data_IF_469101656079
#
_entry.id   IF_469101656079
#
_cell.length_a   1.000
_cell.length_b   1.000
_cell.length_c   1.000
_cell.angle_alpha   90.00
_cell.angle_beta   90.00
_cell.angle_gamma   90.00
#
_symmetry.space_group_name_H-M   'P 1'
#
loop_
_entity.id
_entity.type
_entity.pdbx_description
1 polymer ?
#
# COMPACT_ATOMS: atom_id res chain seq x y z
N UNK A 1 10.02 -5.78 -12.29
CA UNK A 1 8.68 -4.79 -13.31
C UNK A 1 9.10 -3.58 -12.74
N UNK A 2 8.21 -2.40 -13.61
CA UNK A 2 8.69 -1.28 -13.01
C UNK A 2 7.87 -0.59 -12.55
N UNK A 3 8.00 0.81 -12.07
CA UNK A 3 7.04 1.89 -10.83
C UNK A 3 6.33 2.38 -12.26
N UNK A 4 6.39 2.34 -13.04
CA UNK A 4 5.44 2.40 -14.12
C UNK A 4 3.98 2.01 -14.14
N UNK A 5 4.03 0.55 -13.68
CA UNK A 5 2.52 -0.12 -13.96
C UNK A 5 1.49 0.57 -12.62
N UNK A 6 1.88 0.42 -11.80
CA UNK A 6 1.01 1.41 -10.69
C UNK A 6 0.34 2.71 -10.97
N UNK A 7 1.64 3.70 -11.41
CA UNK A 7 1.26 5.02 -12.59
C UNK A 7 0.11 4.84 -13.20
N UNK A 8 0.48 3.90 -14.25
CA UNK A 8 -0.12 3.85 -15.40
C UNK A 8 -2.03 3.49 -15.03
N UNK A 9 -2.03 2.48 -14.22
CA UNK A 9 -2.87 2.12 -13.75
C UNK A 9 -3.86 2.93 -13.13
N UNK A 10 -3.32 4.26 -12.14
CA UNK A 10 -3.75 5.21 -11.38
C UNK A 10 -4.23 6.08 -12.52
N UNK A 11 -3.37 6.35 -13.51
CA UNK A 11 -3.39 7.05 -14.16
C UNK A 11 -4.99 7.38 -15.46
N UNK A 12 -4.67 5.74 -15.90
CA UNK A 12 -5.76 5.26 -17.07
C UNK A 12 -6.98 5.40 -16.21
N UNK A 13 -7.10 5.00 -14.90
CA UNK A 13 -8.57 5.19 -14.07
C UNK A 13 -8.84 6.87 -13.82
N UNK A 14 -7.53 7.77 -13.48
CA UNK A 14 -8.15 8.76 -13.59
C UNK A 14 -8.50 9.59 -15.00
N UNK A 15 -8.31 9.28 -15.85
CA UNK A 15 -8.75 9.87 -17.14
C UNK A 15 -9.65 9.66 -18.01
N UNK A 16 -10.50 7.99 -17.20
CA UNK A 16 -12.01 7.86 -17.50
C UNK A 16 -12.78 8.30 -16.26
N UNK A 17 -12.42 9.32 -15.49
CA UNK A 17 -12.56 10.10 -14.52
C UNK A 17 -13.49 9.31 -13.13
N UNK A 18 -12.71 8.15 -13.25
CA UNK A 18 -12.78 7.12 -12.02
C UNK A 18 -11.50 7.04 -10.95
N UNK A 19 -11.96 7.03 -9.85
CA UNK A 19 -10.78 7.67 -8.76
C UNK A 19 -10.34 5.89 -7.86
N UNK A 20 -9.01 6.22 -7.80
CA UNK A 20 -8.54 4.66 -7.17
C UNK A 20 -8.59 5.09 -5.76
N UNK A 21 -9.31 4.22 -5.01
CA UNK A 21 -8.90 3.70 -3.55
C UNK A 21 -9.24 2.53 -3.42
N UNK A 22 -7.69 2.15 -2.42
CA UNK A 22 -7.72 0.80 -1.81
C UNK A 22 -7.80 0.96 -0.08
N UNK A 23 -8.25 -0.01 -0.26
CA UNK A 23 -8.25 0.11 1.36
C UNK A 23 -7.68 -1.35 1.87
N UNK A 24 -7.08 -1.31 2.91
CA UNK A 24 -5.92 -2.72 3.82
C UNK A 24 -6.59 -2.74 5.17
N UNK A 25 -7.32 -3.74 5.70
CA UNK A 25 -7.60 -4.23 6.91
C UNK A 25 -6.96 -4.90 7.63
N UNK A 26 -6.37 -4.64 8.61
CA UNK A 26 -5.20 -6.10 9.14
C UNK A 26 -4.04 -5.38 10.02
N UNK A 27 -2.80 -6.27 10.24
CA UNK A 27 -2.28 -5.69 11.08
C UNK A 27 -0.58 -5.87 10.33
N UNK A 28 0.13 -6.13 10.90
CA UNK A 28 2.04 -5.56 10.94
C UNK A 28 2.18 -5.89 9.20
N UNK A 29 0.89 -7.11 8.43
CA UNK A 29 1.38 -7.72 6.79
C UNK A 29 0.66 -7.10 6.02
N UNK A 30 -0.26 -6.16 6.29
CA UNK A 30 -0.93 -5.17 5.73
C UNK A 30 -0.26 -3.99 5.92
N UNK A 31 0.34 -3.27 6.84
CA UNK A 31 1.13 -2.10 7.34
C UNK A 31 2.35 -2.46 6.12
N UNK A 32 2.76 -3.76 6.56
CA UNK A 32 3.77 -3.56 5.11
C UNK A 32 3.36 -4.05 3.41
N UNK A 33 2.29 -3.87 3.48
CA UNK A 33 1.89 -3.50 2.24
C UNK A 33 2.24 -2.16 1.82
N UNK A 34 1.62 -1.33 2.87
CA UNK A 34 1.06 -0.04 2.62
C UNK A 34 2.61 0.71 3.12
N UNK A 35 3.31 0.20 3.57
CA UNK A 35 5.22 0.78 3.47
C UNK A 35 5.70 0.28 2.30
N UNK A 36 5.54 -0.79 1.42
CA UNK A 36 6.03 -1.04 0.10
C UNK A 36 5.56 -0.01 -1.25
N UNK A 37 4.39 0.16 -0.87
CA UNK A 37 3.27 0.96 -1.76
C UNK A 37 3.70 2.68 -1.43
N UNK A 38 4.28 3.09 -0.17
CA UNK A 38 5.07 4.35 -0.10
C UNK A 38 5.71 4.16 -0.71
N UNK A 39 6.98 3.91 -1.04
CA UNK A 39 7.90 3.46 -2.00
C UNK A 39 7.77 3.22 -3.70
N UNK A 40 6.85 3.08 -4.03
CA UNK A 40 6.34 2.93 -5.28
C UNK A 40 4.89 3.98 -5.69
N UNK A 41 4.93 4.84 -4.62
CA UNK A 41 3.91 5.89 -5.46
C UNK A 41 4.04 6.53 -6.41
N UNK A 42 2.98 6.75 -7.36
CA UNK A 42 2.94 7.30 -8.92
C UNK A 42 3.92 8.81 -7.81
N UNK A 43 4.60 8.75 -9.30
CA UNK A 43 5.69 10.06 -8.98
C UNK A 43 4.58 11.35 -9.51
N UNK A 44 3.90 11.38 -10.00
CA UNK A 44 2.99 12.65 -10.82
C UNK A 44 1.63 13.02 -10.07
N UNK A 45 1.87 12.32 -9.04
CA UNK A 45 0.63 12.90 -7.45
C UNK A 45 1.70 13.86 -6.73
N UNK A 46 0.40 14.58 -6.39
CA UNK A 46 1.09 15.55 -4.82
C UNK A 46 0.52 14.55 -3.68
N UNK A 47 0.92 14.14 -2.80
CA UNK A 47 0.60 13.11 -1.43
C UNK A 47 0.38 14.27 -0.19
N UNK A 48 -0.90 13.76 0.21
CA UNK A 48 -1.11 14.22 1.80
C UNK A 48 -1.29 12.98 2.63
N UNK A 49 -0.45 13.42 4.07
CA UNK A 49 -0.71 11.86 4.70
C UNK A 49 -1.63 12.47 6.01
N UNK A 50 -2.28 10.87 6.92
CA UNK A 50 -2.72 11.46 7.52
C UNK A 50 -2.70 9.60 9.07
N UNK A 51 -3.04 10.23 9.72
CA UNK A 51 -2.77 9.31 11.18
C UNK A 51 -3.90 9.56 11.73
N UNK A 52 -4.96 8.58 11.70
CA UNK A 52 -6.39 9.27 12.09
C UNK A 52 -7.17 10.38 11.05
N UNK A 53 -7.02 11.46 12.00
CA UNK A 53 -7.95 12.70 11.75
C UNK A 53 -6.44 13.73 11.47
N UNK A 54 -5.56 13.44 12.05
CA UNK A 54 -4.55 14.30 11.89
C UNK A 54 -3.55 14.19 10.84
N UNK A 55 -3.40 15.35 9.69
CA UNK A 55 -1.99 15.60 8.96
C UNK A 55 -0.75 15.37 9.68
N UNK A 56 -0.15 14.70 8.45
CA UNK A 56 1.30 14.57 9.16
C UNK A 56 1.99 14.50 7.74
N UNK A 57 3.38 15.51 8.13
CA UNK A 57 4.70 15.19 6.87
C UNK A 57 4.67 14.02 6.03
N UNK A 58 5.25 13.67 5.50
CA UNK A 58 5.91 12.04 4.56
C UNK A 58 6.47 11.45 5.88
N UNK A 59 7.41 12.07 6.24
CA UNK A 59 8.43 11.43 7.06
C UNK A 59 7.77 11.48 8.62
N UNK A 60 7.32 12.00 8.88
CA UNK A 60 6.33 11.31 9.84
C UNK A 60 5.48 10.31 9.49
N UNK A 61 4.73 10.19 9.02
CA UNK A 61 4.14 9.18 8.61
C UNK A 61 4.77 8.04 8.16
N UNK A 62 5.83 7.88 7.39
CA UNK A 62 6.80 6.51 6.90
C UNK A 62 7.27 6.44 8.24
N UNK A 63 7.69 7.20 9.05
CA UNK A 63 7.87 6.73 10.47
C UNK A 63 6.92 5.85 11.16
N UNK A 64 5.48 6.63 11.09
CA UNK A 64 5.09 5.55 11.77
C UNK A 64 4.44 4.30 10.91
N UNK A 65 4.53 4.06 9.59
CA UNK A 65 4.27 3.07 9.17
C UNK A 65 4.96 2.33 9.31
N UNK A 66 6.70 2.99 9.56
CA UNK A 66 7.47 1.90 9.68
C UNK A 66 8.03 1.48 11.00
N UNK A 67 7.51 2.19 11.90
CA UNK A 67 7.59 2.03 13.50
C UNK A 67 6.34 1.78 13.78
N UNK A 68 6.34 0.11 14.63
CA UNK A 68 5.32 -0.08 15.14
C UNK A 68 4.81 0.86 16.93
N UNK A 69 5.43 1.51 16.96
CA UNK A 69 5.45 2.84 17.86
C UNK A 69 3.94 3.79 17.97
N UNK A 70 3.81 3.84 16.70
CA UNK A 70 2.11 4.30 16.43
C UNK A 70 1.46 3.42 16.04
N UNK A 71 0.45 3.55 16.24
CA UNK A 71 -0.73 2.73 15.94
C UNK A 71 -2.05 3.11 15.98
N UNK A 72 -2.09 4.64 15.48
CA UNK A 72 -3.63 5.13 14.94
C UNK A 72 -4.18 4.12 14.52
N UNK A 73 -6.33 4.20 14.39
CA UNK A 73 -6.85 3.41 14.10
C UNK A 73 -6.67 3.21 12.68
N UNK A 74 -6.51 4.77 11.51
CA UNK A 74 -6.50 4.64 10.55
C UNK A 74 -4.97 5.03 9.70
N UNK A 75 -4.53 4.49 8.77
CA UNK A 75 -3.27 5.79 8.36
C UNK A 75 -3.85 5.54 6.86
N UNK A 76 -3.90 6.99 6.06
CA UNK A 76 -4.43 7.74 5.05
C UNK A 76 -3.52 8.09 4.13
N UNK A 77 -3.82 7.91 3.02
CA UNK A 77 -2.70 8.62 2.08
C UNK A 77 -3.07 8.89 0.78
N UNK A 78 -3.09 10.31 0.67
CA UNK A 78 -4.47 10.56 -0.43
C UNK A 78 -3.48 11.36 -1.58
N UNK A 79 -3.31 11.05 -2.59
CA UNK A 79 -2.72 11.63 -4.27
C UNK A 79 -3.53 12.27 -4.77
N UNK A 80 -3.17 13.67 -5.02
CA UNK A 80 -4.20 14.44 -5.79
C UNK A 80 -3.34 14.48 -7.21
N UNK A 81 -3.94 14.34 -8.62
CA UNK A 81 -2.57 15.11 -9.43
C UNK A 81 -2.22 16.42 -9.62
N UNK A 82 -0.80 16.89 -9.71
CA UNK A 82 -0.49 18.02 -9.46
C UNK A 82 -1.09 18.26 -10.99
N UNK A 83 -2.37 19.76 -10.52
CA UNK A 83 -2.66 20.12 -12.20
C UNK A 83 -1.65 21.36 -12.17
N UNK A 84 -1.03 20.80 -13.03
CA UNK A 84 0.09 21.63 -14.39
C UNK A 84 -0.72 23.08 -14.62
N UNK A 85 -0.20 24.00 -13.93
CA UNK A 85 -1.52 25.12 -14.41
C UNK A 85 -0.96 25.27 -16.18
N UNK A 86 -2.53 25.69 -16.33
CA UNK A 86 -2.47 25.59 -18.57
C UNK A 86 -1.45 26.22 -18.47
N UNK A 87 -0.21 25.76 -19.13
CA UNK A 87 0.64 26.32 -19.49
C UNK A 87 0.36 27.15 -20.68
N UNK A 88 0.14 28.64 -20.14
CA UNK A 88 -0.71 30.10 -21.10
C UNK A 88 0.39 29.69 -22.56
N UNK A 89 -0.17 29.17 -23.60
CA UNK A 89 0.46 29.04 -24.98
C UNK A 89 0.51 30.75 -24.96
N UNK A 90 1.76 31.01 -24.66
CA UNK A 90 2.01 32.33 -25.30
C UNK A 90 1.88 32.05 -26.63
N UNK A 91 1.18 32.90 -27.05
CA UNK A 91 0.61 32.98 -28.20
C UNK A 91 1.68 34.10 -28.94
N UNK A 92 2.98 33.71 -29.51
CA UNK A 92 3.94 34.70 -29.29
C UNK A 92 3.28 35.42 -30.28
N UNK A 93 2.92 36.54 -30.20
CA UNK A 93 2.65 37.53 -31.67
C UNK A 93 4.28 37.57 -32.19
N UNK A 94 4.20 37.20 -33.49
CA UNK A 94 5.09 37.81 -34.37
C UNK A 94 5.65 38.86 -34.47
N UNK A 95 6.89 38.86 -33.72
CA UNK A 95 7.86 40.06 -33.53
C UNK A 95 7.82 39.92 -35.12
N UNK A 96 8.86 40.98 -35.70
CA UNK A 96 9.05 41.60 -36.77
C UNK A 96 10.56 41.01 -36.72
N UNK A 97 10.97 40.37 -38.07
CA UNK A 97 12.42 40.43 -38.11
C UNK A 97 13.31 41.39 -38.13
N UNK A 98 14.51 41.43 -37.26
CA UNK A 98 15.64 41.74 -38.20
C UNK A 98 17.20 40.73 -37.85
N UNK A 99 17.03 40.29 -39.07
CA UNK A 99 18.05 39.62 -39.54
C UNK A 99 19.72 39.93 -38.89
N UNK A 100 19.91 39.00 -38.46
CA UNK A 100 21.39 38.91 -37.87
C UNK A 100 22.08 37.81 -38.74
N UNK A 101 22.82 37.14 -39.27
CA UNK A 101 23.21 36.01 -39.85
C UNK A 101 24.84 35.90 -38.64
N UNK A 102 24.72 34.79 -38.46
CA UNK A 102 25.62 33.98 -37.16
C UNK A 102 25.65 33.13 -37.13
N UNK A 103 27.30 32.48 -37.94
CA UNK A 103 28.20 31.15 -38.26
C UNK A 103 28.17 30.10 -37.20
N UNK A 104 27.88 28.99 -37.47
CA UNK A 104 27.73 27.82 -36.85
C UNK A 104 28.87 27.20 -36.39
N UNK A 105 28.60 27.24 -35.23
CA UNK A 105 29.52 26.50 -34.20
C UNK A 105 28.84 25.69 -33.53
N UNK A 106 29.18 24.22 -33.90
CA UNK A 106 28.11 23.01 -32.77
C UNK A 106 29.26 22.66 -31.64
N UNK A 107 28.21 22.40 -30.37
CA UNK A 107 29.21 21.36 -29.95
C UNK A 107 27.67 20.29 -29.67
N UNK A 108 27.74 19.50 -29.90
CA UNK A 108 26.93 17.94 -29.04
C UNK A 108 26.96 17.89 -27.72
N UNK A 109 25.84 17.97 -27.12
CA UNK A 109 25.65 17.87 -25.41
C UNK A 109 25.68 16.05 -25.62
N UNK A 110 26.68 14.98 -25.64
CA UNK A 110 26.35 13.91 -24.99
C UNK A 110 25.38 14.05 -23.76
N UNK A 111 24.24 13.83 -23.93
CA UNK A 111 23.36 13.57 -22.82
C UNK A 111 23.92 12.22 -22.13
N UNK A 112 24.88 11.84 -21.01
CA UNK A 112 24.82 10.38 -21.11
C UNK A 112 23.48 9.72 -20.22
N UNK A 113 22.61 8.78 -20.58
CA UNK A 113 21.14 8.46 -19.62
C UNK A 113 21.75 8.13 -18.26
N UNK A 114 22.67 7.97 -17.63
CA UNK A 114 22.88 7.30 -16.60
C UNK A 114 23.19 8.50 -15.38
N UNK A 115 22.68 9.64 -15.68
CA UNK A 115 22.27 10.85 -14.20
C UNK A 115 20.79 10.89 -13.50
N UNK A 116 20.10 9.73 -13.70
CA UNK A 116 18.69 9.38 -13.10
C UNK A 116 19.67 9.61 -11.36
N UNK A 117 19.32 10.63 -10.66
CA UNK A 117 19.30 9.74 -8.97
C UNK A 117 19.02 8.70 -8.79
N UNK A 118 20.04 7.94 -8.42
CA UNK A 118 19.85 6.52 -8.03
C UNK A 118 19.66 6.59 -6.42
N UNK A 119 18.11 6.69 -6.18
CA UNK A 119 17.59 6.73 -4.88
C UNK A 119 17.39 4.99 -4.96
N UNK A 120 17.97 5.26 -4.11
CA UNK A 120 18.02 3.52 -3.06
C UNK A 120 17.19 3.83 -1.94
N UNK A 121 15.94 3.49 -2.31
CA UNK A 121 15.25 3.57 -1.17
C UNK A 121 15.95 2.69 0.51
N UNK A 122 16.54 1.50 0.01
CA UNK A 122 16.73 0.70 1.01
C UNK A 122 18.06 1.61 1.89
N UNK A 123 18.81 2.77 1.31
CA UNK A 123 19.97 2.72 1.98
C UNK A 123 19.36 4.19 3.44
N UNK A 124 18.50 4.09 3.48
CA UNK A 124 17.60 5.39 4.68
C UNK A 124 17.34 4.75 5.88
N UNK A 125 17.04 3.34 5.47
CA UNK A 125 16.59 2.54 6.72
C UNK A 125 17.63 2.33 8.13
N UNK A 126 18.80 2.86 7.86
CA UNK A 126 20.08 2.79 9.06
C UNK A 126 19.57 4.44 10.12
N UNK A 127 18.55 4.35 10.95
CA UNK A 127 18.27 5.05 12.13
C UNK A 127 18.36 4.17 13.54
N UNK A 128 19.79 4.27 13.94
CA UNK A 128 19.53 3.92 15.21
C UNK A 128 18.11 5.02 15.87
N UNK A 129 17.81 3.98 16.24
CA UNK A 129 16.61 4.55 16.82
C UNK A 129 16.54 4.17 18.65
N UNK A 130 16.94 4.74 19.80
CA UNK A 130 16.46 4.20 21.37
C UNK A 130 15.57 2.77 21.19
N UNK A 131 15.81 1.83 22.35
CA UNK A 131 15.65 1.02 22.41
C UNK A 131 14.62 1.60 23.77
N UNK A 132 13.68 1.15 23.92
CA UNK A 132 12.29 1.08 25.02
C UNK A 132 12.05 2.63 24.73
N UNK A 133 10.77 3.29 24.49
CA UNK A 133 10.01 3.66 25.43
C UNK A 133 8.79 3.20 25.14
N UNK A 134 8.01 2.82 26.01
CA UNK A 134 6.21 2.37 25.71
C UNK A 134 5.26 4.01 25.64
N UNK A 135 5.19 4.76 24.79
CA UNK A 135 4.95 5.65 24.28
C UNK A 135 3.02 5.32 24.95
N UNK A 136 2.48 6.18 25.24
CA UNK A 136 0.96 5.89 26.08
C UNK A 136 0.49 5.72 24.23
N UNK A 137 -0.53 5.64 23.67
CA UNK A 137 -1.28 6.02 22.69
C UNK A 137 -1.71 7.59 22.76
N UNK A 138 -1.16 8.12 21.82
CA UNK A 138 -1.56 9.85 22.52
C UNK A 138 -3.53 9.66 21.78
N UNK A 139 -4.20 10.41 22.34
CA UNK A 139 -5.79 10.61 22.54
C UNK A 139 -5.87 11.01 21.28
N UNK A 140 -5.11 12.45 20.43
CA UNK A 140 -5.40 12.69 19.40
C UNK A 140 -5.42 12.29 18.11
N UNK A 141 -4.85 11.04 18.12
CA UNK A 141 -5.02 9.97 16.84
C UNK A 141 -6.46 9.18 16.93
N UNK A 142 -7.24 9.29 17.87
CA UNK A 142 -8.75 8.32 18.08
C UNK A 142 -9.53 8.37 17.14
N UNK A 143 -9.56 9.21 16.60
CA UNK A 143 -10.75 10.14 15.39
C UNK A 143 -10.49 9.14 14.03
N UNK A 144 -11.15 8.13 13.47
CA UNK A 144 -11.09 8.23 11.80
C UNK A 144 -10.95 9.40 11.10
N UNK A 145 -10.35 9.97 10.27
CA UNK A 145 -10.54 11.10 9.11
C UNK A 145 -11.94 10.48 8.27
N UNK A 146 -13.23 11.33 9.13
CA UNK A 146 -14.76 11.14 8.24
C UNK A 146 -14.53 11.55 6.74
N UNK A 147 -15.29 10.64 5.98
CA UNK A 147 -15.31 10.22 4.22
C UNK A 147 -16.14 11.79 3.67
N UNK A 148 -16.80 12.62 4.73
CA UNK A 148 -17.31 13.88 4.09
C UNK A 148 -16.91 14.96 4.29
N UNK A 149 -15.59 14.79 5.00
CA UNK A 149 -14.51 16.03 4.88
C UNK A 149 -13.78 16.33 3.35
N UNK A 150 -13.26 14.53 3.31
CA UNK A 150 -12.70 15.10 1.63
C UNK A 150 -13.33 14.16 0.39
N UNK A 151 -13.73 15.77 -0.06
CA UNK A 151 -14.53 15.54 -1.50
C UNK A 151 -13.75 14.60 -2.31
N UNK A 152 -14.42 13.78 -2.64
CA UNK A 152 -14.37 12.48 -3.20
C UNK A 152 -13.63 12.61 -5.22
N UNK A 153 -14.32 13.81 -5.11
CA UNK A 153 -13.75 14.24 -6.71
C UNK A 153 -12.26 14.74 -6.89
N UNK A 154 -11.56 15.12 -5.61
CA UNK A 154 -10.66 16.00 -5.42
C UNK A 154 -8.72 14.45 -5.32
N UNK A 155 -9.27 13.85 -5.15
CA UNK A 155 -8.12 12.57 -5.56
C UNK A 155 -8.00 11.30 -6.29
N UNK A 156 -6.65 11.51 -6.89
CA UNK A 156 -6.56 10.01 -8.16
C UNK A 156 -6.33 8.81 -7.48
N UNK A 157 -5.61 8.80 -6.78
CA UNK A 157 -5.11 7.89 -5.60
C UNK A 157 -6.05 7.97 -3.96
N UNK A 158 -6.05 6.76 -3.51
CA UNK A 158 -6.26 7.04 -2.14
C UNK A 158 -5.82 5.46 -1.36
N UNK A 159 -4.98 5.41 -0.51
CA UNK A 159 -5.06 4.26 0.67
C UNK A 159 -5.06 4.45 1.47
N UNK A 160 -5.95 3.69 2.67
CA UNK A 160 -6.42 3.53 3.57
C UNK A 160 -5.45 2.30 4.37
N UNK A 161 -5.35 2.41 5.05
CA UNK A 161 -4.70 1.19 6.42
C UNK A 161 -5.50 1.65 7.76
N UNK A 162 -6.68 0.53 7.60
CA UNK A 162 -7.67 0.30 9.47
C UNK A 162 -6.31 -0.51 10.11
N UNK A 163 -6.30 -0.27 11.26
CA UNK A 163 -4.97 -0.77 12.15
C UNK A 163 -5.91 -2.31 12.89
N UNK A 164 -5.80 -3.55 12.57
CA UNK A 164 -6.15 -4.21 13.37
C UNK A 164 -4.97 -5.35 14.15
N UNK A 165 -4.38 -4.62 15.68
CA UNK A 165 -3.72 -5.38 16.44
C UNK A 165 -3.86 -6.75 16.37
N UNK A 166 -3.50 -7.63 15.97
CA UNK A 166 -3.66 -9.24 16.46
C UNK A 166 -4.00 -9.98 17.33
N UNK A 167 -3.46 -8.85 18.57
CA UNK A 167 -3.88 -8.98 19.97
C UNK A 167 -4.91 -9.13 20.44
N UNK A 168 -6.37 -10.01 20.17
CA UNK A 168 -7.81 -9.98 20.18
C UNK A 168 -8.27 -10.60 21.40
N UNK A 169 -7.23 -11.30 22.18
CA UNK A 169 -7.58 -11.41 23.53
C UNK A 169 -8.31 -10.17 24.06
N UNK A 170 -8.08 -9.02 24.39
CA UNK A 170 -8.63 -7.47 24.29
C UNK A 170 -9.87 -7.25 23.32
N UNK A 171 -10.82 -7.77 23.69
CA UNK A 171 -12.41 -7.29 23.37
C UNK A 171 -12.23 -5.31 22.82
N UNK A 172 -11.49 -4.38 23.65
CA UNK A 172 -11.85 -3.34 23.33
C UNK A 172 -11.18 -3.10 21.85
N UNK A 173 -10.55 -3.49 21.54
CA UNK A 173 -10.01 -3.18 20.06
C UNK A 173 -10.78 -3.89 19.11
N UNK A 174 -11.45 -4.60 19.26
CA UNK A 174 -12.68 -5.18 17.79
C UNK A 174 -13.54 -3.97 17.73
N UNK A 175 -13.73 -2.96 18.67
CA UNK A 175 -14.84 -1.74 18.08
C UNK A 175 -14.28 -1.26 17.14
N UNK A 176 -13.06 -0.46 16.94
CA UNK A 176 -12.43 0.25 15.94
C UNK A 176 -12.84 -0.13 14.66
N UNK A 177 -12.25 -1.04 14.70
CA UNK A 177 -12.44 -1.87 12.89
C UNK A 177 -13.82 -2.07 12.78
N UNK A 178 -14.81 -2.81 13.72
CA UNK A 178 -16.09 -2.48 12.99
C UNK A 178 -16.93 -1.14 12.75
N UNK A 179 -16.63 -0.02 13.64
CA UNK A 179 -16.90 0.94 13.44
C UNK A 179 -16.45 1.44 11.65
N UNK A 180 -15.23 1.31 11.11
CA UNK A 180 -14.95 1.38 10.21
C UNK A 180 -15.40 0.94 9.18
N UNK A 181 -16.11 -0.39 9.32
CA UNK A 181 -16.69 -1.08 8.32
C UNK A 181 -18.07 -0.33 8.26
N UNK A 182 -18.95 0.01 9.36
CA UNK A 182 -19.97 0.40 9.49
C UNK A 182 -20.24 1.95 9.04
N UNK A 183 -18.92 2.61 8.81
CA UNK A 183 -18.40 4.06 8.59
C UNK A 183 -18.79 3.81 6.83
N UNK A 184 -18.07 3.05 6.22
CA UNK A 184 -18.21 2.77 4.94
C UNK A 184 -19.71 2.05 4.59
N UNK A 185 -20.18 1.40 5.27
CA UNK A 185 -22.06 1.03 4.58
C UNK A 185 -22.92 1.93 4.87
N UNK A 186 -22.44 2.87 5.82
CA UNK A 186 -23.50 4.08 6.26
C UNK A 186 -23.21 5.37 5.24
N UNK A 187 -21.96 5.41 4.83
CA UNK A 187 -21.60 6.74 4.09
C UNK A 187 -21.77 6.73 2.86
N UNK A 188 -21.76 7.99 2.30
CA UNK A 188 -22.08 7.93 0.71
C UNK A 188 -21.14 6.96 -0.50
N UNK A 189 -19.58 6.88 0.09
CA UNK A 189 -19.03 6.11 -0.40
C UNK A 189 -18.14 4.99 -0.05
N UNK A 190 -17.18 4.38 -1.12
CA UNK A 190 -16.78 3.04 -0.72
C UNK A 190 -15.20 3.23 -0.98
N UNK A 191 -14.44 2.39 -0.50
CA UNK A 191 -12.83 1.70 -1.25
C UNK A 191 -13.40 1.17 -2.59
N UNK A 192 -12.45 1.07 -3.24
CA UNK A 192 -12.76 0.21 -4.69
C UNK A 192 -12.90 -0.80 -4.54
N UNK A 193 -11.61 -1.54 -3.85
CA UNK A 193 -11.36 -2.77 -3.42
C UNK A 193 -10.70 -2.95 -1.94
N UNK A 194 -11.38 -3.67 -0.45
CA UNK A 194 -11.07 -3.64 0.53
C UNK A 194 -10.42 -4.81 0.57
N UNK A 195 -9.12 -4.74 1.03
CA UNK A 195 -7.72 -6.03 1.45
C UNK A 195 -7.55 -6.63 2.61
N UNK A 196 -8.13 -7.74 3.13
CA UNK A 196 -8.16 -8.12 4.65
C UNK A 196 -7.29 -9.71 4.49
N UNK A 197 -6.24 -8.42 5.41
CA UNK A 197 -4.77 -9.79 5.52
C UNK A 197 -4.53 -9.60 7.45
N UNK A 198 -4.48 -10.65 7.65
CA UNK A 198 -3.89 -11.25 9.00
C UNK A 198 -2.73 -12.05 9.23
N UNK A 199 -1.78 -11.60 9.99
CA UNK A 199 -0.46 -12.20 9.95
C UNK A 199 -0.73 -13.63 10.79
N UNK A 200 0.47 -14.50 9.98
CA UNK A 200 0.83 -15.52 10.54
C UNK A 200 1.18 -16.23 11.93
N UNK A 201 0.54 -14.89 13.06
CA UNK A 201 0.98 -14.89 14.35
C UNK A 201 -0.23 -15.16 14.73
N UNK A 202 -1.34 -14.51 14.67
CA UNK A 202 -2.24 -14.57 14.34
C UNK A 202 -2.91 -16.40 14.09
N UNK A 203 -2.99 -16.80 13.14
CA UNK A 203 -2.89 -18.01 12.97
C UNK A 203 -1.82 -19.05 13.83
N UNK A 204 -0.67 -18.98 14.16
CA UNK A 204 -0.32 -20.35 14.72
C UNK A 204 0.21 -19.63 15.97
N UNK A 205 -0.42 -19.33 16.92
CA UNK A 205 -0.41 -19.01 18.24
C UNK A 205 -0.82 -19.94 18.81
N UNK A 206 -1.57 -21.12 18.65
CA UNK A 206 -1.52 -22.50 18.62
C UNK A 206 -0.57 -23.43 18.54
N UNK A 207 0.48 -23.82 19.22
CA UNK A 207 2.28 -24.28 18.85
C UNK A 207 1.50 -25.98 18.60
N UNK A 208 0.66 -26.04 17.77
CA UNK A 208 0.11 -27.78 17.43
C UNK A 208 -0.73 -27.62 16.86
N UNK A 209 -1.83 -27.07 16.15
CA UNK A 209 -2.59 -26.95 15.27
C UNK A 209 -2.78 -26.94 13.84
N UNK A 210 -2.54 -28.00 12.86
CA UNK A 210 -2.45 -27.53 11.40
C UNK A 210 -3.06 -26.25 11.13
N UNK A 211 -2.34 -25.76 10.32
CA UNK A 211 -2.89 -24.25 9.38
C UNK A 211 -4.52 -24.66 8.58
N UNK A 212 -4.44 -25.43 8.57
CA UNK A 212 -5.93 -25.77 7.97
C UNK A 212 -7.09 -26.44 9.26
N UNK A 213 -6.43 -26.08 9.95
CA UNK A 213 -7.45 -25.78 11.14
C UNK A 213 -8.95 -24.99 11.18
N UNK A 214 -10.20 -26.11 10.82
CA UNK A 214 -11.50 -24.51 10.81
C UNK A 214 -11.30 -23.93 11.82
N UNK A 215 -10.51 -23.94 12.92
CA UNK A 215 -10.80 -23.31 14.12
C UNK A 215 -9.37 -22.17 14.88
N UNK A 216 -8.96 -21.33 13.48
CA UNK A 216 -7.98 -20.35 13.95
C UNK A 216 -8.58 -19.18 14.56
N UNK A 217 -7.68 -18.29 14.88
CA UNK A 217 -8.42 -17.21 15.06
C UNK A 217 -8.66 -15.97 14.14
N UNK A 218 -8.39 -16.43 12.99
CA UNK A 218 -8.92 -16.28 11.70
C UNK A 218 -10.72 -16.27 11.48
N UNK A 219 -10.69 -17.55 11.81
CA UNK A 219 -12.02 -18.06 12.21
C UNK A 219 -13.07 -17.12 13.09
N UNK A 220 -12.31 -16.63 14.36
CA UNK A 220 -13.06 -16.15 15.31
C UNK A 220 -13.16 -14.77 14.72
N UNK A 221 -11.99 -13.51 14.15
CA UNK A 221 -11.72 -12.68 13.07
C UNK A 221 -13.04 -12.53 12.81
N UNK A 222 -13.10 -13.51 11.55
CA UNK A 222 -14.06 -13.18 10.32
C UNK A 222 -15.23 -13.25 11.01
N UNK A 223 -15.65 -14.22 11.71
CA UNK A 223 -17.02 -14.22 12.43
C UNK A 223 -17.44 -13.11 13.09
N UNK A 224 -16.95 -12.46 13.62
CA UNK A 224 -17.01 -11.19 14.23
C UNK A 224 -17.65 -9.55 13.76
N UNK A 225 -17.10 -9.84 11.59
CA UNK A 225 -16.98 -9.05 10.69
C UNK A 225 -17.71 -9.68 9.58
N UNK A 226 -18.51 -10.95 9.41
CA UNK A 226 -19.23 -11.73 8.83
C UNK A 226 -20.08 -10.64 8.24
N UNK A 227 -21.28 -10.67 9.32
CA UNK A 227 -22.21 -9.33 8.63
C UNK A 227 -21.76 -8.38 8.12
N UNK A 228 -20.37 -7.63 8.50
CA UNK A 228 -20.43 -6.05 7.54
C UNK A 228 -19.66 -7.20 6.58
N UNK A 229 -18.77 -7.89 6.28
CA UNK A 229 -18.49 -7.66 5.15
C UNK A 229 -18.95 -8.32 4.37
N UNK A 230 -19.80 -9.06 4.68
CA UNK A 230 -20.98 -9.39 3.09
C UNK A 230 -22.17 -8.36 2.96
N UNK A 231 -22.18 -7.73 3.74
CA UNK A 231 -22.57 -6.11 3.04
C UNK A 231 -21.90 -5.19 2.33
N UNK A 232 -20.22 -5.49 3.11
CA UNK A 232 -19.35 -4.62 2.21
C UNK A 232 -19.50 -5.42 0.82
N UNK A 233 -19.51 -7.07 0.80
CA UNK A 233 -18.70 -7.33 -0.82
C UNK A 233 -20.17 -7.46 -1.42
N UNK A 234 -21.08 -6.89 -1.19
CA UNK A 234 -22.68 -6.53 -2.16
C UNK A 234 -22.34 -5.39 -2.38
N UNK A 235 -21.43 -4.52 -2.03
CA UNK A 235 -21.22 -3.30 -2.36
C UNK A 235 -19.98 -2.74 -2.90
N UNK A 236 -18.70 -3.48 -3.06
CA UNK A 236 -17.44 -3.19 -3.08
C UNK A 236 -16.43 -4.56 -3.31
N UNK A 237 -15.63 -4.86 -3.91
CA UNK A 237 -14.73 -5.85 -3.94
C UNK A 237 -14.28 -5.56 -2.40
N UNK A 238 -14.22 -7.06 -1.91
CA UNK A 238 -13.72 -7.49 -0.67
C UNK A 238 -12.47 -8.74 -0.77
N UNK A 239 -11.39 -8.49 -0.99
CA UNK A 239 -10.30 -9.40 -0.76
C UNK A 239 -9.89 -10.09 0.43
N UNK A 240 -9.70 -10.78 0.26
CA UNK A 240 -8.94 -12.19 1.37
C UNK A 240 -7.37 -12.09 1.62
N UNK A 241 -6.77 -11.46 1.55
CA UNK A 241 -5.06 -11.63 1.75
C UNK A 241 -4.39 -12.55 2.62
N UNK A 242 -4.68 -13.76 2.73
CA UNK A 242 -4.23 -15.16 3.41
C UNK A 242 -2.93 -15.18 3.19
N UNK A 243 -1.62 -15.16 3.66
CA UNK A 243 -0.05 -15.52 3.71
C UNK A 243 -0.10 -16.65 4.34
N UNK A 244 0.03 -18.32 4.01
CA UNK A 244 0.61 -18.98 4.30
C UNK A 244 1.87 -19.36 3.77
N UNK A 245 3.01 -19.56 4.79
CA UNK A 245 4.12 -19.66 4.33
C UNK A 245 4.20 -21.51 3.79
N UNK A 246 3.07 -22.12 4.83
CA UNK A 246 4.01 -23.96 4.14
C UNK A 246 2.88 -23.91 2.99
N UNK A 247 1.72 -23.61 2.99
CA UNK A 247 0.77 -24.01 1.48
C UNK A 247 1.61 -22.80 0.56
N UNK A 248 1.78 -21.57 0.71
CA UNK A 248 1.82 -20.50 -0.22
C UNK A 248 1.11 -20.66 -1.45
N UNK A 249 0.25 -20.64 -0.93
CA UNK A 249 -1.64 -20.36 -1.57
C UNK A 249 -1.57 -18.74 -1.69
N UNK A 250 -1.78 -17.92 -3.01
CA UNK A 250 -2.48 -17.18 -2.90
C UNK A 250 -3.94 -17.96 -3.46
N UNK A 251 -5.11 -17.66 -2.95
CA UNK A 251 -5.83 -18.76 -3.58
C UNK A 251 -6.91 -17.58 -4.34
N UNK A 252 -6.43 -17.24 -5.18
CA UNK A 252 -6.82 -15.93 -6.40
C UNK A 252 -6.72 -16.57 -7.14
N UNK A 253 -5.54 -17.42 -7.68
CA UNK A 253 -4.93 -18.06 -9.01
C UNK A 253 -3.76 -18.46 -9.32
N UNK A 254 -2.70 -17.77 -8.08
CA UNK A 254 -1.16 -18.20 -8.41
C UNK A 254 -0.69 -19.62 -7.44
N UNK A 255 -0.50 -20.19 -8.06
CA UNK A 255 0.34 -21.60 -7.79
C UNK A 255 1.96 -21.30 -7.33
N UNK A 256 2.11 -20.04 -7.70
CA UNK A 256 4.03 -20.32 -7.85
C UNK A 256 4.32 -19.86 -5.88
N UNK A 257 4.67 -20.72 -5.31
CA UNK A 257 5.06 -20.52 -3.79
C UNK A 257 5.49 -19.08 -3.47
N UNK A 258 4.68 -18.48 -2.60
CA UNK A 258 5.41 -17.58 -2.50
C UNK A 258 6.53 -17.49 -0.98
N UNK A 259 6.78 -18.97 -0.54
CA UNK A 259 7.96 -19.23 -0.22
C UNK A 259 9.32 -18.90 -1.56
N UNK A 260 9.03 -19.34 -1.98
CA UNK A 260 10.59 -19.80 -3.30
C UNK A 260 10.51 -18.23 -3.78
N UNK A 261 9.97 -17.63 -4.05
CA UNK A 261 9.89 -15.69 -4.19
C UNK A 261 11.02 -15.31 -2.75
N UNK A 262 10.68 -15.50 -1.85
CA UNK A 262 11.29 -15.18 -0.44
C UNK A 262 12.82 -15.83 -0.72
N UNK A 263 12.98 -17.03 -0.56
CA UNK A 263 13.59 -18.16 -0.98
C UNK A 263 15.15 -17.37 -1.99
N UNK A 264 14.39 -17.52 -3.11
CA UNK A 264 15.08 -17.20 -3.74
C UNK A 264 16.06 -15.74 -3.83
N UNK A 265 15.10 -14.86 -3.66
CA UNK A 265 15.41 -13.26 -3.06
C UNK A 265 16.88 -13.16 -2.02
N UNK A 266 16.76 -13.81 -1.08
CA UNK A 266 17.88 -14.69 0.15
C UNK A 266 18.94 -15.29 -0.65
N UNK A 267 18.65 -16.15 -1.52
CA UNK A 267 20.02 -16.47 -2.20
C UNK A 267 20.27 -15.87 -3.53
N UNK A 268 19.88 -14.63 -3.58
CA UNK A 268 20.31 -13.62 -4.37
C UNK A 268 21.59 -12.82 -3.45
N UNK A 269 21.01 -12.26 -2.32
CA UNK A 269 21.57 -11.33 -1.19
C UNK A 269 22.50 -12.43 -0.79
N UNK A 270 22.61 -13.72 -0.35
CA UNK A 270 23.55 -14.34 -0.30
C UNK A 270 24.78 -14.39 -1.31
N UNK A 271 24.12 -14.86 -2.20
CA UNK A 271 25.59 -14.74 -3.75
C UNK A 271 26.12 -13.81 -3.92
N UNK A 272 25.75 -12.58 -3.23
CA UNK A 272 25.99 -11.21 -3.17
C UNK A 272 26.98 -10.58 -2.28
N UNK A 273 27.16 -11.74 -1.49
CA UNK A 273 27.64 -11.36 -0.28
C UNK A 273 27.25 -10.42 0.82
N UNK A 274 25.83 -10.29 0.54
CA UNK A 274 25.37 -9.06 1.44
C UNK A 274 24.68 -9.50 2.47
N UNK A 275 25.05 -10.70 2.91
CA UNK A 275 24.25 -11.20 4.39
C UNK A 275 24.42 -10.74 5.25
N UNK A 276 25.01 -9.24 5.51
CA UNK A 276 25.26 -8.56 6.95
C UNK A 276 24.17 -7.15 6.42
N UNK A 277 23.68 -6.89 5.19
CA UNK A 277 23.16 -5.85 4.98
C UNK A 277 21.50 -5.80 5.24
N UNK A 278 20.56 -4.81 5.65
CA UNK A 278 19.93 -4.64 6.64
C UNK A 278 18.72 -5.27 5.48
N UNK A 279 19.19 -5.48 4.27
CA UNK A 279 17.96 -6.25 3.23
C UNK A 279 17.42 -7.77 3.71
N UNK A 280 18.62 -8.36 4.44
CA UNK A 280 19.24 -9.44 4.82
C UNK A 280 18.99 -10.16 6.34
N UNK A 281 18.75 -9.01 6.79
CA UNK A 281 18.71 -8.95 8.47
C UNK A 281 18.12 -8.03 8.96
N UNK A 282 16.95 -7.24 8.51
CA UNK A 282 16.13 -6.34 8.35
C UNK A 282 15.00 -6.70 9.57
N UNK A 283 14.76 -5.59 10.11
CA UNK A 283 13.62 -5.91 11.43
C UNK A 283 12.45 -6.47 10.95
N UNK A 284 12.08 -5.81 9.38
CA UNK A 284 10.77 -5.60 8.47
C UNK A 284 10.64 -7.01 8.01
N UNK A 285 11.96 -7.51 7.31
CA UNK A 285 12.15 -9.18 6.98
C UNK A 285 13.60 -8.82 7.15
N UNK A 286 13.74 -10.30 7.01
CA UNK A 286 15.19 -10.61 6.84
C UNK A 286 15.22 -12.62 6.53
N UNK A 287 16.20 -12.92 6.32
CA UNK A 287 16.45 -13.89 5.68
C UNK A 287 16.19 -15.05 6.65
N UNK A 288 16.35 -15.12 7.96
CA UNK A 288 15.54 -16.03 8.92
C UNK A 288 14.38 -15.80 9.44
N UNK A 289 13.56 -14.73 8.74
CA UNK A 289 12.33 -14.89 9.50
C UNK A 289 11.57 -15.35 8.39
N UNK A 290 10.50 -15.91 9.32
CA UNK A 290 9.86 -17.12 8.88
C UNK A 290 8.18 -16.54 8.76
N UNK A 291 7.93 -14.70 9.12
CA UNK A 291 6.41 -14.57 9.71
C UNK A 291 6.49 -13.41 7.97
N UNK A 292 7.30 -12.76 7.89
CA UNK A 292 6.95 -11.08 7.02
C UNK A 292 7.83 -11.64 5.51
N UNK A 293 6.46 -11.10 4.61
CA UNK A 293 7.24 -11.01 3.26
C UNK A 293 8.08 -9.86 2.72
N UNK A 294 9.41 -10.66 1.42
CA UNK A 294 10.48 -9.10 1.52
C UNK A 294 9.17 -8.33 0.92
N UNK A 295 10.28 -7.57 0.57
CA UNK A 295 10.04 -5.97 -0.12
C UNK A 295 9.60 -6.26 -1.52
N UNK A 296 10.21 -7.27 -2.62
CA UNK A 296 10.18 -7.78 -3.61
C UNK A 296 8.98 -8.39 -3.91
N UNK A 297 8.37 -9.46 -3.08
CA UNK A 297 7.39 -10.30 -2.92
C UNK A 297 6.13 -9.52 -2.75
N UNK A 298 5.93 -8.42 -1.80
CA UNK A 298 5.22 -7.51 -1.45
C UNK A 298 4.76 -6.75 -2.29
N UNK A 299 6.20 -6.18 -2.88
CA UNK A 299 5.47 -4.88 -4.17
C UNK A 299 5.06 -5.91 -5.39
N UNK A 300 5.58 -7.32 -5.59
CA UNK A 300 4.72 -8.02 -6.71
C UNK A 300 3.15 -8.20 -6.38
N UNK A 301 2.88 -8.40 -5.12
CA UNK A 301 1.61 -8.46 -4.56
C UNK A 301 0.35 -6.95 -4.40
N UNK A 302 1.63 -6.10 -4.78
CA UNK A 302 0.74 -4.82 -4.54
C UNK A 302 -0.18 -4.70 -6.39
N UNK A 303 1.25 -4.80 -6.99
CA UNK A 303 1.28 -4.72 -8.36
C UNK A 303 0.06 -6.07 -9.04
N UNK A 304 -0.36 -7.08 -8.40
CA UNK A 304 -1.43 -7.94 -9.01
C UNK A 304 -2.79 -7.12 -8.69
N UNK A 305 -2.49 -6.34 -7.38
CA UNK A 305 -3.82 -5.84 -6.74
C UNK A 305 -4.32 -4.55 -7.77
N UNK A 306 -2.82 -4.03 -7.99
CA UNK A 306 -3.60 -3.07 -9.32
C UNK A 306 -4.02 -3.28 -10.78
N UNK A 307 -3.23 -4.76 -10.88
CA UNK A 307 -3.84 -5.09 -12.01
C UNK A 307 -4.74 -5.94 -12.19
N UNK A 308 -5.16 -6.25 -10.97
CA UNK A 308 -6.93 -6.78 -11.07
C UNK A 308 -7.54 -5.32 -10.71
N UNK A 309 -7.48 -4.10 -10.53
CA UNK A 309 -7.93 -2.87 -10.35
C UNK A 309 -7.87 -2.14 -11.80
N UNK A 310 -7.60 -2.36 -12.25
CA UNK A 310 -7.39 -1.64 -13.60
C UNK A 310 -7.52 -3.23 -15.58
N UNK A 311 -7.86 -3.93 -14.75
CA UNK A 311 -8.05 -5.09 -15.70
C UNK A 311 -9.80 -4.70 -16.29
N UNK A 312 -9.84 -3.94 -17.55
CA UNK A 312 -11.26 -3.62 -17.72
C UNK A 312 -12.19 -4.56 -18.18
N UNK A 313 -11.37 -5.92 -18.35
CA UNK A 313 -11.94 -7.41 -18.27
C UNK A 313 -13.12 -7.59 -16.98
N UNK A 314 -12.39 -7.43 -16.31
CA UNK A 314 -13.32 -7.66 -14.70
C UNK A 314 -13.98 -6.32 -14.37
N UNK A 315 -14.07 -5.31 -14.78
CA UNK A 315 -15.38 -4.11 -14.96
C UNK A 315 -16.41 -4.75 -15.82
N UNK A 316 -16.07 -5.31 -16.53
CA UNK A 316 -17.21 -5.59 -17.80
C UNK A 316 -18.22 -7.03 -17.75
N UNK A 317 -17.57 -7.18 -16.68
CA UNK A 317 -18.95 -8.63 -15.74
C UNK A 317 -20.22 -7.82 -15.95
N UNK A 318 -21.66 -8.10 -16.58
CA UNK A 318 -22.83 -8.02 -16.21
C UNK A 318 -23.22 -9.05 -15.00
N UNK A 319 -22.20 -10.15 -14.63
CA UNK A 319 -23.03 -10.79 -13.62
C UNK A 319 -22.48 -10.35 -12.06
N UNK A 320 -21.89 -8.99 -12.37
CA UNK A 320 -21.63 -8.34 -10.52
C UNK A 320 -20.30 -8.16 -10.74
N UNK A 321 -20.16 -7.88 -9.42
CA UNK A 321 -18.54 -8.34 -8.94
C UNK A 321 -18.30 -9.03 -8.50
N UNK A 322 -17.19 -10.18 -9.23
CA UNK A 322 -16.50 -11.35 -8.38
C UNK A 322 -16.35 -11.58 -7.05
N UNK A 323 -16.70 -12.31 -6.61
CA UNK A 323 -16.53 -12.80 -5.24
C UNK A 323 -15.40 -13.77 -5.15
N UNK A 324 -14.42 -13.14 -4.39
CA UNK A 324 -13.18 -14.55 -4.21
C UNK A 324 -13.01 -15.17 -3.18
#
# INVERSE_FOLDING_TARGET
MDQSDISQCVASRSRQGITTWLAFVGDSTMRQKVHTLLLNLPQNLQYTYFLGTKQVNASEFRKAVTFHKLRPPTFDIIGKAVTVPPQHDGKLEPSSSTNTTTTPTNPNPSSSPDDAPNFNPYLEIHDEYPTSETNPVDPKFNAPLWEGEVQLSQFSLRVTLVWSPGTWDKRENIGTEINKFEEWLDGPSLPHVIVIGLSTWNILSRNKVDELSPATQVETFARHFLHSLTRLADRTTVLYWRQSRRTAVWLWDSTLPFNLANIRECLRLNEANMFNHPLYTGRWWNCGDSHHSSYETNYVDIQMLFNFLCNDYMESSEEGPYCC
#
